data_IF_994178247838
#
_entry.id   IF_994178247838
#
_cell.length_a   1.000
_cell.length_b   1.000
_cell.length_c   1.000
_cell.angle_alpha   90.00
_cell.angle_beta   90.00
_cell.angle_gamma   90.00
#
_symmetry.space_group_name_H-M   'P 1'
#
loop_
_entity.id
_entity.type
_entity.pdbx_description
1 polymer ?
#
# COMPACT_ATOMS: atom_id res chain seq x y z
N UNK A 1 20.93 5.94 14.11
CA UNK A 1 20.46 4.75 14.90
C UNK A 1 19.52 4.26 15.00
N UNK A 2 18.74 5.67 15.77
CA UNK A 2 17.31 5.25 15.33
C UNK A 2 16.03 5.35 14.86
N UNK A 3 16.75 5.77 13.33
CA UNK A 3 16.06 6.04 11.80
C UNK A 3 16.78 4.64 11.04
N UNK A 4 17.40 4.23 11.82
CA UNK A 4 17.85 2.26 10.64
C UNK A 4 17.17 1.58 12.00
N UNK A 5 17.08 1.25 12.83
CA UNK A 5 16.10 0.77 13.71
C UNK A 5 15.35 0.38 13.29
N UNK A 6 14.25 1.82 13.46
CA UNK A 6 13.08 1.82 12.53
C UNK A 6 12.81 1.24 10.95
N UNK A 7 13.81 1.65 10.33
CA UNK A 7 13.96 0.96 9.07
C UNK A 7 14.29 -0.64 8.83
N UNK A 8 14.96 -0.97 9.73
CA UNK A 8 15.23 -2.52 9.25
C UNK A 8 13.86 -3.09 10.49
N UNK A 9 12.90 -2.99 11.25
CA UNK A 9 11.49 -3.03 12.03
C UNK A 9 11.12 -2.93 10.53
N UNK A 10 10.64 -1.90 10.12
CA UNK A 10 9.66 -2.11 9.16
C UNK A 10 9.85 -3.01 7.70
N UNK A 11 11.09 -2.82 7.10
CA UNK A 11 11.44 -4.01 6.34
C UNK A 11 11.01 -5.33 7.08
N UNK A 12 11.53 -6.09 8.04
CA UNK A 12 11.45 -7.46 8.21
C UNK A 12 9.57 -7.00 8.58
N UNK A 13 8.51 -6.05 8.88
CA UNK A 13 7.54 -6.28 9.11
C UNK A 13 6.75 -6.42 8.07
N UNK A 14 7.06 -5.86 6.68
CA UNK A 14 6.77 -5.67 5.18
C UNK A 14 6.84 -7.44 4.71
N UNK A 15 8.38 -7.95 4.71
CA UNK A 15 8.73 -9.41 4.35
C UNK A 15 8.04 -10.37 5.29
N UNK A 16 7.74 -10.34 6.71
CA UNK A 16 7.19 -11.04 7.45
C UNK A 16 5.67 -11.44 7.10
N UNK A 17 5.42 -10.13 6.53
CA UNK A 17 3.80 -9.94 6.77
C UNK A 17 3.25 -9.83 8.09
N UNK A 18 3.89 -9.23 9.12
CA UNK A 18 3.46 -9.30 10.53
C UNK A 18 3.11 -8.41 11.56
N UNK A 19 3.15 -7.96 12.46
CA UNK A 19 3.55 -6.60 13.21
C UNK A 19 4.48 -7.14 13.95
N UNK A 20 5.69 -7.65 13.55
CA UNK A 20 6.90 -7.42 14.18
C UNK A 20 7.34 -6.30 14.76
N UNK A 21 7.88 -6.37 16.41
CA UNK A 21 8.73 -5.33 16.91
C UNK A 21 9.94 -6.05 17.19
N UNK A 22 10.72 -5.46 16.86
CA UNK A 22 12.44 -5.70 17.08
C UNK A 22 12.55 -5.75 19.30
N UNK A 23 13.40 -6.47 19.43
CA UNK A 23 13.85 -5.83 20.71
C UNK A 23 14.66 -4.61 20.95
N UNK A 24 14.52 -4.18 21.65
CA UNK A 24 15.19 -2.78 22.16
C UNK A 24 16.82 -2.96 21.84
N UNK A 25 17.46 -2.14 20.83
CA UNK A 25 18.64 -1.43 20.53
C UNK A 25 19.65 -1.86 21.45
N UNK A 26 20.54 -2.33 21.51
CA UNK A 26 21.88 -1.95 22.96
C UNK A 26 22.58 -1.16 22.04
N UNK A 27 23.26 -0.22 22.64
CA UNK A 27 24.46 0.43 22.42
C UNK A 27 25.43 0.29 23.00
N UNK A 28 26.80 -0.16 22.37
CA UNK A 28 27.63 -0.81 22.88
C UNK A 28 29.01 0.27 22.87
N UNK A 29 29.77 0.66 23.85
CA UNK A 29 30.79 0.72 23.74
C UNK A 29 32.12 0.92 24.85
N UNK A 30 33.53 1.09 24.61
CA UNK A 30 34.56 0.47 25.52
C UNK A 30 34.70 1.80 26.44
N UNK A 31 34.50 1.25 27.41
CA UNK A 31 34.98 2.01 28.71
C UNK A 31 36.13 1.15 29.49
N UNK A 32 37.60 1.98 29.81
CA UNK A 32 38.76 1.46 30.15
C UNK A 32 39.06 -0.33 29.95
N UNK A 33 38.98 0.03 28.76
CA UNK A 33 38.90 -1.82 27.60
C UNK A 33 38.68 -2.35 28.14
N UNK A 34 36.85 -2.75 28.51
CA UNK A 34 35.81 -3.28 29.16
C UNK A 34 34.83 -2.79 27.90
N UNK A 35 34.06 -4.05 27.41
CA UNK A 35 32.79 -3.84 26.62
C UNK A 35 31.57 -3.75 27.26
N UNK A 36 31.42 -2.38 27.26
CA UNK A 36 29.63 -2.09 28.18
C UNK A 36 28.61 -2.12 27.16
N UNK A 37 27.59 -1.88 27.87
CA UNK A 37 26.59 -1.38 27.06
C UNK A 37 25.04 -1.43 27.36
N UNK A 38 24.40 -0.29 27.05
CA UNK A 38 23.13 0.09 27.85
C UNK A 38 21.89 -0.17 26.67
N UNK A 39 20.73 -0.35 26.76
CA UNK A 39 19.96 -0.85 26.22
C UNK A 39 19.17 0.36 25.74
N UNK A 40 18.65 1.67 24.24
CA UNK A 40 18.50 2.18 24.17
C UNK A 40 17.04 2.27 23.76
N UNK A 41 16.16 2.79 24.83
CA UNK A 41 15.02 3.59 24.88
C UNK A 41 14.05 4.47 24.55
N UNK A 42 12.94 4.28 23.79
CA UNK A 42 12.16 5.52 22.80
C UNK A 42 10.97 4.79 22.85
N UNK A 43 9.72 6.04 22.98
CA UNK A 43 8.86 5.66 21.92
C UNK A 43 8.46 5.31 20.87
N UNK A 44 7.86 3.57 21.41
CA UNK A 44 7.48 2.69 20.08
C UNK A 44 6.16 2.09 20.30
N UNK A 45 5.25 1.48 19.66
CA UNK A 45 4.16 1.16 20.00
C UNK A 45 4.30 -0.35 20.56
N UNK A 46 3.41 -0.96 21.49
CA UNK A 46 3.13 -1.69 22.13
C UNK A 46 3.93 -2.85 21.32
N UNK A 47 4.73 -4.16 22.02
CA UNK A 47 5.60 -5.38 21.27
C UNK A 47 4.33 -5.80 20.77
N UNK A 48 4.07 -6.47 19.30
CA UNK A 48 2.79 -7.65 19.69
C UNK A 48 2.81 -9.01 20.08
N UNK A 49 1.84 -9.51 20.73
CA UNK A 49 2.32 -10.69 21.36
C UNK A 49 2.72 -11.73 20.29
N UNK A 50 2.09 -11.52 19.05
CA UNK A 50 2.06 -12.38 17.93
C UNK A 50 3.21 -12.91 17.39
N UNK A 51 3.53 -14.25 17.18
CA UNK A 51 4.94 -14.59 16.69
C UNK A 51 4.51 -14.34 15.14
N UNK A 52 6.28 -14.33 14.58
CA UNK A 52 6.03 -14.67 12.70
C UNK A 52 5.14 -16.11 12.19
N UNK A 53 4.77 -16.11 11.77
CA UNK A 53 3.92 -17.18 11.23
C UNK A 53 4.55 -17.81 9.96
N UNK A 54 5.26 -18.54 9.98
CA UNK A 54 6.05 -18.63 8.26
C UNK A 54 4.83 -19.04 7.21
N UNK A 55 3.86 -19.62 7.56
CA UNK A 55 2.54 -19.47 6.67
C UNK A 55 2.16 -18.11 6.01
N UNK A 56 1.93 -17.22 6.87
CA UNK A 56 1.95 -15.71 6.53
C UNK A 56 2.88 -14.84 6.10
N UNK A 57 4.29 -15.54 6.07
CA UNK A 57 5.34 -14.61 5.76
C UNK A 57 5.55 -14.52 4.14
N UNK A 58 5.41 -13.65 3.53
CA UNK A 58 5.91 -13.39 1.58
C UNK A 58 6.98 -13.65 1.26
N UNK A 59 7.96 -12.85 1.99
CA UNK A 59 9.25 -13.51 1.53
C UNK A 59 10.21 -14.14 2.96
N UNK A 60 10.44 -15.26 2.76
CA UNK A 60 11.02 -16.10 3.65
C UNK A 60 12.82 -15.50 3.59
N UNK A 61 13.44 -15.54 4.48
CA UNK A 61 15.16 -15.24 4.24
C UNK A 61 15.63 -16.07 3.14
N UNK A 62 15.24 -17.07 3.14
CA UNK A 62 15.79 -18.25 2.11
C UNK A 62 15.80 -17.92 1.20
N UNK A 63 14.91 -17.59 0.32
CA UNK A 63 14.50 -17.06 -0.69
C UNK A 63 15.49 -15.96 -1.22
N UNK A 64 15.37 -15.08 -0.59
CA UNK A 64 15.85 -13.58 -0.78
C UNK A 64 17.29 -13.05 -0.09
N UNK A 65 18.08 -14.71 0.51
CA UNK A 65 19.06 -13.86 0.96
C UNK A 65 20.41 -13.53 -0.07
N UNK A 66 20.21 -14.08 -1.15
CA UNK A 66 21.46 -13.67 -2.55
C UNK A 66 21.27 -11.81 -2.54
N UNK A 67 19.52 -11.61 -2.40
CA UNK A 67 19.83 -9.89 -2.43
C UNK A 67 19.07 -9.21 -1.36
N UNK A 68 19.01 -9.45 -0.30
CA UNK A 68 18.50 -8.97 0.74
C UNK A 68 19.52 -7.60 1.39
N UNK A 69 20.76 -8.08 1.01
CA UNK A 69 21.49 -6.40 1.02
C UNK A 69 21.24 -5.18 0.59
N UNK A 70 20.84 -5.95 -0.80
CA UNK A 70 20.60 -4.85 -1.84
C UNK A 70 19.02 -4.37 -1.45
N UNK A 71 18.13 -5.44 -0.69
CA UNK A 71 16.83 -4.84 -0.84
C UNK A 71 16.98 -4.01 0.93
N UNK A 72 17.69 -4.23 1.87
CA UNK A 72 17.59 -2.88 2.84
C UNK A 72 17.98 -1.90 1.90
N UNK A 73 19.10 -1.71 1.35
CA UNK A 73 19.85 -0.28 0.54
C UNK A 73 18.38 0.35 0.15
N UNK A 74 17.96 -0.57 -0.75
CA UNK A 74 16.74 -0.03 -1.66
C UNK A 74 15.71 0.54 -0.64
N UNK A 75 15.45 -0.52 0.45
CA UNK A 75 14.13 0.03 1.13
C UNK A 75 14.49 1.54 1.81
N UNK A 76 15.73 1.64 2.51
CA UNK A 76 16.35 3.15 3.22
C UNK A 76 16.03 4.55 2.17
N UNK A 77 16.36 4.26 0.78
CA UNK A 77 16.68 5.11 -0.07
C UNK A 77 15.19 5.51 -0.92
N UNK A 78 14.29 4.25 -0.90
CA UNK A 78 12.74 4.52 -1.29
C UNK A 78 12.12 4.99 -0.35
N UNK A 79 12.68 4.77 1.39
CA UNK A 79 11.74 5.11 2.33
C UNK A 79 11.93 7.34 2.63
N UNK A 80 13.37 7.28 2.28
CA UNK A 80 13.48 8.35 2.03
C UNK A 80 12.87 9.70 0.75
N UNK A 81 12.88 8.55 -0.08
CA UNK A 81 12.41 9.75 -1.42
C UNK A 81 10.91 9.38 -1.31
N UNK A 82 9.84 7.98 -0.94
CA UNK A 82 8.97 8.12 -1.09
C UNK A 82 8.22 8.08 0.34
N UNK A 83 8.80 8.32 0.98
CA UNK A 83 8.52 8.85 2.34
C UNK A 83 6.86 8.94 2.82
N UNK A 84 6.56 9.78 2.23
CA UNK A 84 4.54 10.13 2.86
C UNK A 84 4.17 8.93 2.10
N UNK A 85 3.99 8.33 1.27
CA UNK A 85 3.25 7.17 0.62
C UNK A 85 3.51 6.03 1.78
N UNK A 86 4.67 5.40 1.51
CA UNK A 86 5.12 4.30 2.28
C UNK A 86 5.04 4.82 3.68
N UNK A 87 4.76 5.66 4.62
CA UNK A 87 4.28 6.08 6.13
C UNK A 87 3.15 5.78 6.32
N UNK A 88 2.31 6.31 5.46
CA UNK A 88 0.66 5.93 5.61
C UNK A 88 0.31 4.89 5.31
N UNK A 89 0.43 3.74 4.39
CA UNK A 89 0.62 2.29 4.54
C UNK A 89 1.24 1.94 5.60
N UNK A 90 2.29 1.84 6.35
CA UNK A 90 2.86 1.84 7.66
C UNK A 90 1.97 2.03 9.01
N UNK A 91 1.27 3.14 8.59
CA UNK A 91 0.71 4.00 9.97
C UNK A 91 -0.57 3.03 9.99
N UNK A 92 -1.28 1.70 8.69
CA UNK A 92 -2.28 1.44 8.85
C UNK A 92 -1.57 -0.25 8.93
N UNK A 93 -1.06 -0.65 8.80
CA UNK A 93 0.06 -1.66 9.48
C UNK A 93 -0.34 -1.91 11.43
N UNK A 94 0.11 -0.38 11.60
CA UNK A 94 1.01 -0.29 13.18
C UNK A 94 0.05 -0.09 13.74
N UNK A 95 -1.24 0.70 13.27
CA UNK A 95 -2.53 0.86 13.98
C UNK A 95 -3.86 -0.10 14.03
N UNK A 96 -3.58 -0.89 15.44
CA UNK A 96 -4.78 -1.88 15.43
C UNK A 96 -6.64 -1.42 15.45
N UNK A 97 -6.58 0.07 15.27
CA UNK A 97 -8.10 0.31 15.59
C UNK A 97 -8.00 1.30 15.10
N UNK A 98 -8.25 1.43 13.76
CA UNK A 98 -8.30 2.62 12.68
C UNK A 98 -10.29 2.23 12.49
N UNK A 99 -11.24 3.19 12.24
CA UNK A 99 -12.29 3.33 11.81
C UNK A 99 -12.22 2.84 10.43
N UNK A 100 -13.03 2.04 9.38
CA UNK A 100 -12.76 1.41 8.13
C UNK A 100 -12.37 2.92 7.46
N UNK A 101 -12.97 3.94 7.37
CA UNK A 101 -12.80 5.13 6.84
C UNK A 101 -11.39 5.76 6.54
N UNK A 102 -11.37 5.93 7.92
CA UNK A 102 -9.85 6.04 8.39
C UNK A 102 -8.62 5.55 7.82
N UNK A 103 -9.00 3.79 7.54
CA UNK A 103 -8.08 3.18 7.11
C UNK A 103 -8.10 2.93 5.86
N UNK A 104 -9.27 3.07 5.26
CA UNK A 104 -9.17 3.43 3.59
C UNK A 104 -8.77 4.69 3.05
N UNK A 105 -8.97 5.56 3.80
CA UNK A 105 -8.09 7.01 3.30
C UNK A 105 -7.19 6.89 3.39
N UNK A 106 -6.21 6.57 4.35
CA UNK A 106 -5.00 6.68 4.81
C UNK A 106 -4.78 5.89 3.38
N UNK A 107 -4.87 4.46 3.00
CA UNK A 107 -4.27 3.69 1.66
C UNK A 107 -4.58 5.16 0.61
N UNK A 108 -5.63 5.47 0.01
CA UNK A 108 -5.52 6.15 -1.09
C UNK A 108 -4.76 7.30 -1.09
N UNK A 109 -4.70 8.10 -0.06
CA UNK A 109 -3.70 9.01 0.14
C UNK A 109 -2.60 8.71 0.29
N UNK A 110 -1.78 7.24 0.77
CA UNK A 110 -0.78 6.71 0.72
C UNK A 110 -0.03 6.44 -0.86
N UNK A 111 -1.07 6.06 -1.75
CA UNK A 111 -0.80 6.03 -3.00
C UNK A 111 -0.80 6.78 -3.62
N UNK A 112 -1.94 7.89 -3.43
CA UNK A 112 -1.15 9.28 -4.25
C UNK A 112 -0.20 10.27 -3.87
N UNK A 113 0.41 10.33 -2.76
CA UNK A 113 1.73 10.33 -2.45
C UNK A 113 2.86 9.60 -3.20
N UNK A 114 2.42 8.50 -2.84
CA UNK A 114 3.52 7.51 -4.04
C UNK A 114 3.37 8.10 -5.38
N UNK A 115 2.71 8.27 -6.02
CA UNK A 115 1.99 8.71 -7.37
C UNK A 115 2.71 9.94 -8.01
N UNK A 116 2.26 11.13 -7.15
CA UNK A 116 3.25 12.25 -7.01
C UNK A 116 4.72 12.27 -7.11
N UNK A 117 5.73 11.33 -5.92
CA UNK A 117 6.67 11.12 -5.98
C UNK A 117 7.56 9.89 -7.43
N UNK A 118 6.95 9.02 -7.55
CA UNK A 118 6.82 8.52 -8.70
C UNK A 118 7.25 9.16 -10.10
N UNK A 119 6.67 10.42 -10.25
CA UNK A 119 6.66 10.71 -11.01
C UNK A 119 6.08 10.73 -12.44
N UNK A 120 5.20 10.27 -12.23
CA UNK A 120 3.73 10.07 -12.81
C UNK A 120 3.58 11.24 -13.58
N UNK A 121 3.25 10.94 -15.10
CA UNK A 121 3.76 12.34 -15.80
C UNK A 121 2.29 12.83 -16.01
N UNK A 122 2.77 14.37 -16.31
CA UNK A 122 1.24 15.22 -16.13
C UNK A 122 0.28 14.91 -16.73
N UNK A 123 -0.93 15.39 -16.62
CA UNK A 123 -2.01 14.47 -17.42
C UNK A 123 -1.91 14.86 -19.13
N UNK A 124 -1.63 14.19 -19.66
CA UNK A 124 -1.71 14.15 -21.22
C UNK A 124 -2.70 14.08 -21.78
N UNK A 125 -4.04 13.81 -21.94
CA UNK A 125 -5.06 13.89 -22.30
C UNK A 125 -5.15 14.64 -23.41
N UNK A 126 -5.54 14.60 -24.59
CA UNK A 126 -5.28 15.55 -25.94
C UNK A 126 -6.99 16.29 -25.42
N UNK A 127 -7.95 15.53 -25.03
CA UNK A 127 -9.18 15.93 -25.35
C UNK A 127 -9.56 16.72 -24.13
N UNK A 128 -8.77 16.55 -23.07
CA UNK A 128 -8.95 17.49 -22.14
C UNK A 128 -8.61 19.24 -21.66
N UNK A 129 -7.03 19.05 -22.44
CA UNK A 129 -6.30 20.01 -22.74
C UNK A 129 -7.31 20.85 -23.83
N UNK A 130 -7.95 20.46 -24.82
CA UNK A 130 -8.25 20.61 -25.71
C UNK A 130 -9.75 21.87 -25.36
N UNK A 131 -10.33 21.15 -24.59
CA UNK A 131 -11.41 21.29 -23.95
C UNK A 131 -11.39 22.52 -22.98
N UNK A 132 -9.89 22.44 -22.33
CA UNK A 132 -10.14 23.79 -20.99
C UNK A 132 -9.50 24.14 -21.99
N UNK A 133 -8.45 24.45 -23.13
CA UNK A 133 -8.22 25.61 -23.48
C UNK A 133 -9.59 26.67 -24.31
N UNK A 134 -10.16 25.76 -24.80
CA UNK A 134 -11.66 26.11 -25.51
C UNK A 134 -12.23 27.36 -24.32
N UNK A 135 -12.33 26.50 -22.75
CA UNK A 135 -12.77 27.22 -21.32
C UNK A 135 -12.13 28.88 -21.10
N UNK A 136 -11.08 28.63 -21.65
CA UNK A 136 -10.14 29.61 -21.47
C UNK A 136 -10.60 31.04 -22.46
N UNK A 137 -10.52 30.84 -23.53
CA UNK A 137 -10.99 31.29 -24.52
C UNK A 137 -12.16 32.15 -24.14
N UNK A 138 -12.99 31.29 -23.91
CA UNK A 138 -14.08 31.85 -23.24
C UNK A 138 -14.56 32.67 -22.11
N UNK A 139 -13.18 32.18 -20.94
CA UNK A 139 -13.04 33.04 -20.13
C UNK A 139 -12.83 34.54 -20.29
N UNK A 140 -11.36 34.73 -21.39
CA UNK A 140 -10.83 35.62 -21.34
C UNK A 140 -12.03 36.40 -22.09
N UNK A 141 -13.02 36.35 -23.08
CA UNK A 141 -13.68 36.65 -24.12
C UNK A 141 -15.18 37.40 -23.51
N UNK A 142 -15.31 36.47 -22.31
CA UNK A 142 -16.75 37.24 -21.57
C UNK A 142 -16.62 38.76 -21.19
N UNK A 143 -17.76 39.18 -21.73
CA UNK A 143 -17.47 40.55 -21.55
C UNK A 143 -18.34 40.93 -20.32
N UNK A 144 -18.94 40.02 -19.48
CA UNK A 144 -19.94 40.05 -18.41
C UNK A 144 -18.83 39.95 -17.00
N UNK A 145 -17.72 39.36 -17.22
CA UNK A 145 -16.52 39.55 -16.31
C UNK A 145 -15.84 40.23 -15.86
N UNK A 146 -15.61 40.60 -15.18
CA UNK A 146 -14.47 41.71 -13.94
C UNK A 146 -13.56 40.89 -14.37
N UNK A 147 -12.36 41.99 -14.12
CA UNK A 147 -10.65 41.27 -14.17
C UNK A 147 -10.50 40.30 -13.24
N UNK A 148 -11.34 40.30 -12.02
CA UNK A 148 -10.81 39.54 -10.86
C UNK A 148 -11.16 37.97 -11.01
N UNK A 149 -12.60 38.23 -11.82
CA UNK A 149 -13.12 37.27 -11.74
C UNK A 149 -12.40 35.97 -12.96
N UNK A 150 -12.15 36.86 -13.85
CA UNK A 150 -11.42 36.07 -15.24
C UNK A 150 -10.14 35.62 -14.66
N UNK A 151 -9.46 36.12 -13.62
CA UNK A 151 -8.35 35.70 -13.33
C UNK A 151 -8.05 34.23 -12.29
N UNK A 152 -9.60 34.74 -11.82
CA UNK A 152 -9.75 33.14 -10.61
C UNK A 152 -10.03 32.29 -11.81
N UNK A 153 -11.03 32.10 -12.28
CA UNK A 153 -11.93 31.17 -13.35
C UNK A 153 -10.52 30.72 -13.91
N UNK A 154 -9.66 31.12 -14.48
CA UNK A 154 -8.95 30.92 -15.49
C UNK A 154 -7.38 30.04 -14.08
N UNK A 155 -7.30 30.55 -13.34
CA UNK A 155 -6.75 29.61 -12.26
C UNK A 155 -6.77 28.63 -11.98
N UNK A 156 -8.61 28.60 -11.88
CA UNK A 156 -8.81 26.97 -11.69
C UNK A 156 -9.11 26.49 -12.39
N UNK A 157 -9.25 27.03 -14.16
CA UNK A 157 -8.92 25.67 -14.94
C UNK A 157 -7.40 25.54 -15.22
N UNK A 158 -6.21 25.86 -15.02
CA UNK A 158 -5.22 25.85 -15.04
C UNK A 158 -5.17 24.57 -13.95
N UNK A 159 -5.78 24.78 -12.87
CA UNK A 159 -5.17 23.16 -11.40
C UNK A 159 -5.51 22.79 -12.60
N UNK A 160 -7.22 22.74 -13.08
CA UNK A 160 -7.50 21.28 -13.60
C UNK A 160 -6.99 20.66 -14.80
N UNK A 161 -6.08 21.39 -15.08
CA UNK A 161 -5.56 20.98 -16.80
C UNK A 161 -4.38 20.14 -16.43
N UNK A 162 -4.10 20.49 -15.41
CA UNK A 162 -2.82 19.68 -14.99
C UNK A 162 -2.58 17.97 -14.34
N UNK A 163 -3.98 18.02 -13.31
CA UNK A 163 -3.89 17.11 -12.37
C UNK A 163 -4.68 16.14 -13.01
N UNK A 164 -4.28 14.54 -13.41
CA UNK A 164 -4.51 13.40 -13.77
C UNK A 164 -6.03 12.79 -12.40
N UNK A 165 -6.90 12.46 -13.06
CA UNK A 165 -7.98 11.80 -11.67
C UNK A 165 -7.37 11.02 -11.44
N UNK A 166 -8.04 10.97 -10.06
CA UNK A 166 -7.24 9.71 -9.15
C UNK A 166 -7.68 8.50 -9.36
N UNK A 167 -8.80 8.12 -10.03
CA UNK A 167 -8.84 6.88 -10.30
C UNK A 167 -7.82 6.09 -11.40
N UNK A 168 -7.14 7.14 -12.21
CA UNK A 168 -6.05 6.49 -13.22
C UNK A 168 -4.51 7.21 -12.63
N UNK A 169 -4.70 7.59 -11.40
CA UNK A 169 -3.33 7.74 -11.09
C UNK A 169 -3.56 6.35 -10.04
N UNK A 170 -4.19 5.61 -9.54
CA UNK A 170 -4.51 4.57 -8.56
C UNK A 170 -3.95 3.74 -9.75
N UNK A 171 -4.84 3.34 -10.94
CA UNK A 171 -4.71 2.27 -12.09
C UNK A 171 -3.48 2.36 -12.16
N UNK A 172 -3.01 3.47 -12.52
CA UNK A 172 -1.15 3.12 -13.76
C UNK A 172 -0.33 2.73 -12.40
N UNK A 173 -0.01 3.32 -10.96
CA UNK A 173 0.64 2.91 -9.86
C UNK A 173 0.37 1.21 -9.52
N UNK A 174 -0.64 1.19 -9.27
CA UNK A 174 -1.13 -0.56 -9.12
C UNK A 174 -1.12 -1.38 -10.13
N UNK A 175 -0.89 -1.39 -11.86
CA UNK A 175 -1.17 -2.03 -12.51
C UNK A 175 -0.14 -3.11 -12.76
N UNK A 176 1.61 -2.61 -12.40
CA UNK A 176 2.32 -3.59 -12.55
C UNK A 176 2.40 -4.40 -11.42
N UNK A 177 1.49 -4.32 -10.45
CA UNK A 177 1.75 -5.06 -9.73
C UNK A 177 -0.22 -6.31 -9.58
N UNK A 178 -0.63 -5.64 -10.08
CA UNK A 178 -2.34 -6.48 -10.32
C UNK A 178 -2.08 -7.92 -11.14
N UNK A 179 -1.54 -8.49 -10.62
CA UNK A 179 -0.81 -9.89 -11.17
C UNK A 179 -2.11 -10.70 -11.95
N UNK A 180 -2.63 -10.96 -13.06
CA UNK A 180 -3.34 -11.97 -13.24
C UNK A 180 -4.78 -11.37 -13.10
N UNK A 181 -5.52 -9.88 -12.48
CA UNK A 181 -6.12 -9.17 -12.44
C UNK A 181 -6.59 -8.45 -14.26
N UNK A 182 -7.95 -8.78 -14.58
CA UNK A 182 -8.35 -7.78 -15.66
C UNK A 182 -8.43 -6.73 -15.96
N UNK A 183 -7.76 -6.04 -16.75
CA UNK A 183 -7.63 -4.56 -17.08
C UNK A 183 -8.76 -3.94 -16.97
N UNK A 184 -9.85 -4.04 -17.71
CA UNK A 184 -11.32 -3.43 -16.88
C UNK A 184 -12.03 -3.79 -15.65
N UNK A 185 -11.64 -4.55 -15.02
CA UNK A 185 -11.76 -4.79 -13.75
C UNK A 185 -11.03 -4.32 -12.85
N UNK A 186 -9.56 -4.03 -12.95
CA UNK A 186 -8.75 -3.14 -12.41
C UNK A 186 -9.30 -1.96 -12.47
N UNK A 187 -9.72 -0.97 -13.86
CA UNK A 187 -10.57 0.00 -13.88
C UNK A 187 -11.39 0.21 -12.97
N UNK A 188 -12.23 -0.43 -13.36
CA UNK A 188 -13.76 -0.19 -12.51
C UNK A 188 -13.42 -0.56 -11.20
N UNK A 189 -12.27 -0.90 -10.65
CA UNK A 189 -12.01 -1.04 -9.13
C UNK A 189 -11.37 -0.14 -8.16
N UNK A 190 -10.17 0.58 -9.58
CA UNK A 190 -9.58 2.13 -8.85
C UNK A 190 -10.51 3.06 -9.17
N UNK A 191 -11.59 3.38 -9.27
CA UNK A 191 -12.40 4.32 -10.03
C UNK A 191 -13.30 4.38 -8.70
N UNK A 192 -14.10 2.99 -8.24
CA UNK A 192 -14.55 2.64 -7.06
C UNK A 192 -13.93 3.25 -5.66
N UNK A 193 -12.64 3.25 -6.13
CA UNK A 193 -11.96 3.50 -5.09
C UNK A 193 -12.09 4.79 -4.67
N UNK A 194 -12.07 5.88 -6.06
CA UNK A 194 -11.59 7.17 -5.80
C UNK A 194 -13.10 7.73 -6.05
N UNK A 195 -14.80 7.23 -6.46
CA UNK A 195 -15.80 7.78 -6.35
C UNK A 195 -16.31 7.45 -4.22
N UNK A 196 -15.62 6.56 -3.83
CA UNK A 196 -15.66 6.06 -2.30
C UNK A 196 -14.57 7.11 -1.47
N UNK A 197 -13.80 7.59 -1.92
CA UNK A 197 -12.77 8.65 -1.22
C UNK A 197 -13.59 9.91 -1.15
N UNK A 198 -14.11 10.09 -2.33
CA UNK A 198 -14.73 11.84 -2.55
C UNK A 198 -16.12 11.42 -1.81
N UNK A 199 -16.67 10.60 -1.70
CA UNK A 199 -17.93 10.40 -0.71
C UNK A 199 -17.29 10.81 0.29
N UNK A 200 -16.44 9.95 0.96
CA UNK A 200 -16.26 10.21 2.30
C UNK A 200 -15.43 11.62 2.46
N UNK A 201 -15.10 12.29 1.82
CA UNK A 201 -14.27 13.64 2.00
C UNK A 201 -15.70 15.04 1.17
N UNK A 202 -16.19 14.18 0.26
CA UNK A 202 -17.61 15.76 0.35
C UNK A 202 -18.60 15.23 0.95
N UNK A 203 -19.05 14.44 1.49
CA UNK A 203 -20.75 13.99 1.97
C UNK A 203 -20.63 13.24 3.28
N UNK A 204 -19.09 13.38 3.78
CA UNK A 204 -18.85 12.64 4.98
C UNK A 204 -19.51 10.73 5.45
N UNK A 205 -19.50 10.23 3.67
CA UNK A 205 -19.55 8.59 3.72
C UNK A 205 -20.84 8.38 2.99
N UNK A 206 -22.12 8.45 3.39
CA UNK A 206 -23.06 7.56 2.31
C UNK A 206 -24.23 8.87 1.77
N UNK A 207 -24.53 8.94 0.42
CA UNK A 207 -25.26 10.11 -0.46
C UNK A 207 -26.56 9.87 0.03
N UNK A 208 -27.37 9.15 0.57
CA UNK A 208 -28.47 9.01 0.71
C UNK A 208 -28.64 8.21 2.49
N UNK A 209 -29.68 8.92 2.90
CA UNK A 209 -29.85 8.59 4.23
C UNK A 209 -30.46 7.20 4.74
N UNK A 210 -29.47 6.40 5.04
CA UNK A 210 -29.95 4.74 5.53
C UNK A 210 -29.05 3.88 4.68
N UNK A 211 -27.97 4.16 4.21
CA UNK A 211 -27.62 3.51 2.88
C UNK A 211 -25.61 3.21 3.58
N UNK A 212 -25.66 3.88 4.99
CA UNK A 212 -24.48 3.76 5.76
C UNK A 212 -23.60 2.18 5.79
N UNK A 213 -24.26 1.00 5.79
CA UNK A 213 -24.29 -0.16 5.97
C UNK A 213 -23.61 -0.38 4.40
N UNK A 214 -24.52 -0.51 3.64
CA UNK A 214 -23.75 -0.93 2.10
C UNK A 214 -22.28 -0.41 1.90
N UNK A 215 -22.96 1.67 2.29
CA UNK A 215 -21.46 2.19 1.96
C UNK A 215 -20.09 2.05 2.46
N UNK A 216 -20.73 1.35 3.86
CA UNK A 216 -19.07 0.63 5.12
C UNK A 216 -18.80 -0.58 4.57
N UNK A 217 -19.59 -1.67 3.66
CA UNK A 217 -18.92 -2.95 3.31
C UNK A 217 -18.30 -2.17 2.05
N UNK A 218 -18.76 -1.76 1.38
CA UNK A 218 -17.74 -0.90 -0.10
C UNK A 218 -16.28 -0.18 0.56
N UNK A 219 -16.39 0.36 1.39
CA UNK A 219 -15.10 0.74 2.00
C UNK A 219 -14.47 -0.42 2.62
N UNK A 220 -14.83 -1.54 3.22
CA UNK A 220 -14.38 -2.57 3.75
C UNK A 220 -13.62 -3.19 2.49
N UNK A 221 -14.28 -3.77 1.95
CA UNK A 221 -13.64 -4.80 0.84
C UNK A 221 -13.31 -4.04 -0.13
N UNK A 222 -13.08 -2.80 -0.62
CA UNK A 222 -12.02 -2.33 -1.47
C UNK A 222 -10.77 -2.02 -0.59
N UNK A 223 -11.27 -1.79 1.25
CA UNK A 223 -9.54 -1.11 1.34
C UNK A 223 -8.91 -2.75 1.61
N UNK A 224 -9.64 -3.68 1.96
CA UNK A 224 -8.75 -5.02 1.40
C UNK A 224 -8.18 -5.51 0.79
N UNK A 225 -8.60 -5.28 -0.34
CA UNK A 225 -7.90 -5.47 -1.56
C UNK A 225 -6.69 -4.35 -1.73
N UNK A 226 -7.11 -3.39 -1.72
CA UNK A 226 -6.45 -1.74 -1.95
C UNK A 226 -4.76 -2.07 -1.09
N UNK A 227 -5.39 -2.41 0.10
CA UNK A 227 -3.90 -2.79 1.14
C UNK A 227 -3.47 -3.79 0.57
N UNK A 228 -3.73 -5.34 0.27
CA UNK A 228 -3.08 -6.37 -0.14
C UNK A 228 -1.74 -5.52 -2.10
N UNK A 229 -2.63 -5.09 -2.78
CA UNK A 229 -2.34 -4.49 -4.16
C UNK A 229 -0.96 -3.22 -3.80
N UNK A 230 -1.19 -2.65 -2.41
CA UNK A 230 -0.16 -1.59 -2.37
C UNK A 230 1.26 -2.05 -1.30
N UNK A 231 0.62 -3.41 -0.60
CA UNK A 231 1.64 -4.28 0.00
C UNK A 231 2.44 -5.12 -1.00
N UNK A 232 2.07 -5.35 -2.27
CA UNK A 232 2.38 -5.87 -3.21
C UNK A 232 3.66 -4.88 -4.32
N UNK A 233 3.30 -3.52 -4.10
CA UNK A 233 3.36 -2.76 -4.44
C UNK A 233 4.85 -2.19 -3.80
N UNK A 234 4.93 -2.04 -2.62
CA UNK A 234 5.80 -1.85 -1.69
C UNK A 234 6.95 -2.99 -2.00
N UNK A 235 6.49 -4.20 -2.09
CA UNK A 235 7.27 -4.97 -2.29
C UNK A 235 8.14 -5.14 -3.92
N UNK A 236 7.13 -5.04 -5.12
CA UNK A 236 8.29 -4.70 -5.94
C UNK A 236 8.76 -3.12 -5.89
N UNK A 237 8.55 -2.38 -5.19
CA UNK A 237 9.62 -1.02 -5.14
C UNK A 237 11.08 -1.71 -4.08
N UNK A 238 10.79 -2.63 -3.79
CA UNK A 238 12.00 -3.63 -3.54
C UNK A 238 13.21 -4.49 -4.19
N UNK A 239 12.75 -4.49 -5.26
CA UNK A 239 13.46 -4.99 -6.69
C UNK A 239 12.74 -6.71 -6.77
N UNK A 240 11.83 -7.15 -6.26
CA UNK A 240 11.06 -8.24 -6.14
C UNK A 240 10.37 -8.40 -7.75
N UNK A 241 10.63 -9.63 -8.36
CA UNK A 241 10.53 -9.62 -9.59
C UNK A 241 8.89 -10.06 -10.04
N UNK A 242 8.22 -10.11 -10.83
CA UNK A 242 6.98 -10.53 -11.11
C UNK A 242 6.54 -11.80 -11.07
N UNK A 243 7.94 -13.10 -11.25
CA UNK A 243 7.34 -13.99 -10.69
C UNK A 243 7.58 -14.20 -9.72
N UNK A 244 8.33 -13.97 -8.93
CA UNK A 244 8.13 -14.07 -7.23
C UNK A 244 6.92 -13.41 -6.80
N UNK A 245 6.44 -12.22 -7.06
CA UNK A 245 4.94 -11.37 -6.80
C UNK A 245 3.66 -12.50 -6.99
N UNK A 246 4.10 -13.43 -8.32
CA UNK A 246 3.10 -14.27 -8.52
C UNK A 246 2.94 -15.54 -7.73
N UNK A 247 4.03 -15.91 -7.14
CA UNK A 247 4.22 -16.88 -6.16
C UNK A 247 3.84 -16.17 -4.70
N UNK A 248 3.29 -15.12 -4.21
CA UNK A 248 2.71 -14.51 -3.38
C UNK A 248 1.49 -14.76 -3.39
N UNK A 249 0.81 -14.55 -4.27
CA UNK A 249 -0.42 -14.10 -4.52
C UNK A 249 -1.16 -15.24 -4.98
N UNK A 250 -0.50 -16.16 -5.44
CA UNK A 250 -0.88 -17.31 -5.85
C UNK A 250 -0.62 -18.98 -5.77
N UNK A 251 0.34 -18.95 -5.16
CA UNK A 251 0.92 -20.63 -4.58
C UNK A 251 1.32 -20.30 -3.01
N UNK A 252 2.09 -19.14 -2.64
CA UNK A 252 2.70 -19.27 -1.26
C UNK A 252 1.26 -19.58 -0.15
N UNK A 253 1.37 -20.80 1.24
CA UNK A 253 0.55 -20.28 1.55
C UNK A 253 -0.74 -19.52 1.96
N UNK A 254 -0.11 -18.35 2.63
CA UNK A 254 -0.41 -16.93 2.70
C UNK A 254 -1.50 -15.94 1.09
N UNK A 255 -1.35 -17.10 0.08
CA UNK A 255 -2.10 -16.68 -1.05
C UNK A 255 -3.57 -16.61 -1.09
N UNK A 256 -4.32 -17.67 -0.24
CA UNK A 256 -5.47 -17.66 0.14
C UNK A 256 -6.50 -16.06 0.26
N UNK A 257 -5.48 -15.89 1.08
CA UNK A 257 -5.97 -14.08 2.15
C UNK A 257 -5.63 -12.77 0.52
N UNK A 258 -5.03 -12.90 -0.05
CA UNK A 258 -5.10 -12.18 -1.17
C UNK A 258 -6.31 -12.45 -2.47
N UNK A 259 -5.91 -13.83 -2.78
CA UNK A 259 -7.04 -14.02 -3.34
C UNK A 259 -9.11 -13.95 -3.03
N UNK A 260 -8.82 -14.26 -1.50
CA UNK A 260 -9.97 -14.01 -1.12
C UNK A 260 -10.47 -12.30 -0.83
N UNK A 261 -9.39 -11.74 -0.46
CA UNK A 261 -9.92 -9.98 -0.58
C UNK A 261 -9.82 -9.72 -2.17
N UNK A 262 -9.63 -10.08 -3.05
CA UNK A 262 -9.16 -10.13 -4.61
C UNK A 262 -11.13 -9.93 -5.02
N UNK A 263 -11.43 -11.46 -4.70
CA UNK A 263 -12.59 -12.09 -4.75
C UNK A 263 -14.01 -11.22 -4.15
N UNK A 264 -13.76 -10.30 -3.34
CA UNK A 264 -14.49 -9.68 -2.61
C UNK A 264 -14.94 -8.19 -3.19
N UNK A 265 -13.46 -7.78 -3.72
CA UNK A 265 -13.76 -7.04 -4.26
C UNK A 265 -13.68 -6.69 -5.85
N UNK A 266 -14.59 -7.81 -6.50
CA UNK A 266 -14.48 -8.08 -8.05
C UNK A 266 -13.35 -8.05 -8.85
N UNK A 267 -12.33 -8.19 -8.41
CA UNK A 267 -10.85 -8.26 -9.16
C UNK A 267 -10.65 -9.45 -9.23
N UNK A 268 -11.26 -10.50 -9.13
CA UNK A 268 -10.60 -11.83 -9.55
C UNK A 268 -12.28 -13.19 -9.86
N UNK A 269 -12.42 -13.78 -10.28
CA UNK A 269 -13.75 -14.31 -10.83
C UNK A 269 -13.99 -15.06 -9.32
N UNK A 270 -15.55 -15.68 -8.61
CA UNK A 270 -15.70 -16.24 -7.70
C UNK A 270 -15.38 -17.69 -8.01
N UNK A 271 -14.63 -18.07 -6.87
CA UNK A 271 -14.04 -19.26 -6.75
C UNK A 271 -14.79 -19.70 -5.76
N UNK A 272 -14.98 -21.32 -6.16
CA UNK A 272 -15.28 -22.14 -4.60
C UNK A 272 -13.68 -22.12 -3.52
N UNK A 273 -13.72 -21.28 -2.50
CA UNK A 273 -13.06 -20.99 -1.42
C UNK A 273 -12.84 -22.33 -0.87
N UNK A 274 -14.43 -22.47 -0.33
CA UNK A 274 -14.11 -23.86 0.45
C UNK A 274 -13.40 -25.55 -0.32
N UNK A 275 -14.22 -25.25 -1.97
CA UNK A 275 -13.32 -26.32 -2.59
C UNK A 275 -11.77 -26.63 -2.48
N UNK A 276 -11.18 -25.13 -2.79
CA UNK A 276 -9.76 -24.80 -2.71
C UNK A 276 -8.88 -25.38 -1.22
N UNK A 277 -9.69 -24.57 -0.05
CA UNK A 277 -9.44 -25.20 1.08
C UNK A 277 -9.54 -26.27 1.71
N UNK A 278 -10.52 -27.37 0.99
CA UNK A 278 -10.11 -28.74 1.10
C UNK A 278 -9.39 -29.39 0.78
N UNK A 279 -8.82 -28.88 -0.91
CA UNK A 279 -7.23 -29.41 -1.52
C UNK A 279 -6.17 -28.82 -1.01
N UNK A 280 -6.26 -27.67 -0.22
CA UNK A 280 -5.10 -27.33 0.82
C UNK A 280 -4.64 -27.86 1.71
N UNK A 281 -5.76 -28.21 2.49
CA UNK A 281 -6.47 -29.52 3.50
C UNK A 281 -5.83 -31.00 3.72
N UNK A 282 -5.91 -31.10 2.01
CA UNK A 282 -5.39 -32.81 1.68
C UNK A 282 -4.03 -32.75 1.36
N UNK A 283 -3.57 -32.23 0.87
CA UNK A 283 -2.25 -32.14 0.60
C UNK A 283 -1.41 -32.29 1.92
N UNK A 284 -0.18 -33.37 2.31
CA UNK A 284 0.80 -33.66 2.86
C UNK A 284 1.31 -32.04 3.29
N UNK A 285 1.36 -31.71 4.34
CA UNK A 285 2.18 -30.55 4.59
C UNK A 285 3.89 -30.66 3.98
N UNK A 286 4.42 -29.48 4.12
CA UNK A 286 5.31 -29.56 3.81
C UNK A 286 6.40 -29.98 5.53
N UNK A 287 7.55 -29.99 5.38
CA UNK A 287 8.27 -30.69 6.86
C UNK A 287 8.98 -29.43 7.25
N UNK A 288 7.97 -29.27 8.70
CA UNK A 288 8.00 -27.98 9.58
C UNK A 288 9.91 -27.52 9.21
N UNK A 289 10.31 -26.51 8.98
CA UNK A 289 11.78 -26.53 9.56
C UNK A 289 12.31 -27.04 10.95
N UNK A 290 13.17 -27.90 10.85
CA UNK A 290 13.59 -28.03 12.24
C UNK A 290 14.63 -26.93 12.73
N UNK A 291 13.81 -27.02 14.21
CA UNK A 291 14.58 -25.86 15.03
C UNK A 291 16.15 -25.65 14.62
N UNK A 292 16.89 -24.42 14.08
CA UNK A 292 17.91 -24.84 14.41
C UNK A 292 18.51 -24.44 15.98
N UNK A 293 19.20 -25.92 16.05
CA UNK A 293 19.58 -25.92 17.57
C UNK A 293 20.34 -24.98 17.66
N UNK A 294 20.83 -24.58 19.21
CA UNK A 294 21.51 -23.47 20.18
C UNK A 294 22.96 -23.39 19.37
N UNK A 295 23.39 -23.11 18.34
CA UNK A 295 24.39 -22.88 17.64
C UNK A 295 25.19 -21.68 18.88
N UNK A 296 25.37 -21.95 20.57
CA UNK A 296 25.81 -21.02 21.07
C UNK A 296 26.01 -22.03 22.47
N UNK A 297 27.13 -22.63 22.28
CA UNK A 297 27.66 -23.00 23.67
C UNK A 297 29.11 -23.21 23.31
#
# INVERSE_FOLDING_TARGET
>A
MLAWYRAAQDLLMILANSNLTLKWPRVLWKEEGKDVGADFYFRRNTPSREEVRWDETLLPYARIRSVFGKMIETWIDKRKSLGPGINLYLGTRRNKSLYAEHYFVNLVWGLEALDRRVGSSPCEDPNLKNKIQKLQEFVSDAKDLNRSDRKWLRGLLDSRSSERPLSDRLYELLKPVALGIDDAKLKAFTKACADLRNDLSHHGGEREVGDYERFITGVIKNSDALSKLYLLLIINLLGVDEAELRNIVYRDPGSIVFKESFIKADLLPDVDLDAIFERYFAEPRAPQPEAEGDILS
#
